data_IF_792845443154
#
_entry.id   IF_792845443154
#
_cell.length_a   1.000
_cell.length_b   1.000
_cell.length_c   1.000
_cell.angle_alpha   90.00
_cell.angle_beta   90.00
_cell.angle_gamma   90.00
#
_symmetry.space_group_name_H-M   'P 1'
#
loop_
_entity.id
_entity.type
_entity.pdbx_description
1 polymer ?
#
# COMPACT_ATOMS: atom_id res chain seq x y z
N UNK A 1 -23.81 -9.78 27.34
CA UNK A 1 -22.40 -9.32 27.31
C UNK A 1 -22.35 -8.84 25.84
N UNK A 2 -22.48 -7.73 25.66
CA UNK A 2 -21.76 -7.31 24.60
C UNK A 2 -20.94 -6.85 24.36
N UNK A 3 -19.82 -8.20 23.90
CA UNK A 3 -18.42 -7.86 23.69
C UNK A 3 -18.43 -6.69 22.55
N UNK A 4 -17.79 -5.56 22.94
CA UNK A 4 -17.63 -4.16 22.34
C UNK A 4 -16.95 -4.87 20.79
N UNK A 5 -18.07 -4.73 20.05
CA UNK A 5 -17.04 -4.89 18.44
C UNK A 5 -16.10 -3.75 18.14
N UNK A 6 -14.79 -3.94 18.35
CA UNK A 6 -13.73 -3.29 17.85
C UNK A 6 -13.73 -3.31 16.59
N UNK A 7 -14.46 -2.66 15.58
CA UNK A 7 -14.04 -2.43 14.09
C UNK A 7 -13.09 -2.67 13.39
N UNK A 8 -12.51 -3.20 12.33
CA UNK A 8 -11.28 -3.68 12.12
C UNK A 8 -10.43 -2.14 11.77
N UNK A 9 -9.38 -2.51 12.11
CA UNK A 9 -8.52 -1.06 12.15
C UNK A 9 -7.63 -0.52 10.29
N UNK A 10 -8.68 0.15 10.24
CA UNK A 10 -8.73 0.55 8.55
C UNK A 10 -7.79 1.31 8.36
N UNK A 11 -7.25 1.77 6.94
CA UNK A 11 -6.24 2.77 6.42
C UNK A 11 -7.47 3.15 5.25
N UNK A 12 -7.91 4.44 5.10
CA UNK A 12 -8.59 5.11 3.89
C UNK A 12 -7.90 5.89 3.38
N UNK A 13 -8.11 6.51 2.28
CA UNK A 13 -7.51 7.46 0.94
C UNK A 13 -7.52 8.84 1.83
N UNK A 14 -6.51 9.55 1.84
CA UNK A 14 -6.76 10.92 2.46
C UNK A 14 -7.41 11.58 1.77
N UNK A 15 -7.75 11.82 0.59
CA UNK A 15 -8.83 12.86 -0.33
C UNK A 15 -10.42 12.02 -0.22
N UNK A 16 -10.42 11.17 -0.08
CA UNK A 16 -11.93 10.79 -0.54
C UNK A 16 -12.50 9.80 0.37
N UNK A 17 -11.48 8.77 1.66
CA UNK A 17 -12.01 8.64 3.09
C UNK A 17 -12.22 7.09 2.40
N UNK A 18 -12.42 6.79 1.04
CA UNK A 18 -12.64 5.20 1.02
C UNK A 18 -11.62 4.55 1.61
N UNK A 19 -12.14 3.27 1.68
CA UNK A 19 -11.37 1.67 2.24
C UNK A 19 -9.99 1.72 1.15
N UNK A 20 -8.43 1.80 2.17
CA UNK A 20 -7.62 0.99 1.33
C UNK A 20 -6.57 -0.21 1.52
N UNK A 21 -7.15 -0.32 3.19
CA UNK A 21 -6.25 -1.47 3.40
C UNK A 21 -6.07 -1.72 5.27
N UNK A 22 -6.04 -2.63 4.97
CA UNK A 22 -6.47 -3.47 6.99
C UNK A 22 -5.09 -2.62 7.63
N UNK A 23 -5.25 -2.80 9.05
CA UNK A 23 -4.07 -2.63 9.85
C UNK A 23 -2.92 -3.47 9.72
N UNK A 24 -3.88 -5.31 10.11
CA UNK A 24 -3.35 -6.41 10.10
C UNK A 24 -2.44 -6.90 9.07
N UNK A 25 -2.96 -6.27 7.75
CA UNK A 25 -2.12 -6.44 6.52
C UNK A 25 -0.81 -6.06 6.68
N UNK A 26 -0.56 -4.85 7.22
CA UNK A 26 0.95 -4.29 7.40
C UNK A 26 2.04 -5.58 7.46
N UNK A 27 2.66 -5.77 6.37
CA UNK A 27 4.06 -6.38 6.40
C UNK A 27 5.54 -5.05 7.38
N UNK A 28 5.51 -4.46 6.60
CA UNK A 28 6.08 -3.53 7.09
C UNK A 28 6.10 -1.84 7.08
N UNK A 29 6.34 -1.67 8.17
CA UNK A 29 6.47 0.25 8.33
C UNK A 29 7.20 0.57 8.60
N UNK A 30 8.02 -0.14 8.15
CA UNK A 30 9.69 0.84 7.70
C UNK A 30 10.39 0.76 6.32
N UNK A 31 9.02 1.38 5.57
CA UNK A 31 9.39 1.26 3.94
C UNK A 31 9.31 2.94 3.77
N UNK A 32 10.20 2.75 2.93
CA UNK A 32 10.66 4.31 2.42
C UNK A 32 10.36 4.56 0.88
N UNK A 33 9.37 5.78 0.96
CA UNK A 33 9.09 6.01 -0.40
C UNK A 33 10.41 7.02 -0.91
N UNK A 34 10.06 7.82 -2.36
CA UNK A 34 10.58 8.65 -2.81
C UNK A 34 10.53 10.11 -2.10
N UNK A 35 9.22 10.26 -1.70
CA UNK A 35 8.41 11.29 -0.97
C UNK A 35 8.12 10.91 0.54
N UNK A 36 8.67 10.52 0.88
CA UNK A 36 8.97 9.90 3.12
C UNK A 36 8.62 8.70 2.97
N UNK A 37 8.13 8.47 4.41
CA UNK A 37 7.48 7.07 4.87
C UNK A 37 6.79 6.84 4.20
N UNK A 38 6.57 4.94 4.13
CA UNK A 38 5.61 4.42 3.13
C UNK A 38 5.97 3.12 4.22
N UNK A 39 4.43 2.46 3.73
CA UNK A 39 3.89 1.18 4.58
C UNK A 39 3.69 -0.40 3.23
N UNK A 40 4.35 -1.36 3.46
CA UNK A 40 4.16 -2.23 2.87
C UNK A 40 3.19 -3.10 3.75
N UNK A 41 2.10 -3.48 2.75
CA UNK A 41 1.04 -4.59 3.18
C UNK A 41 0.68 -5.66 2.66
N UNK A 42 0.14 -6.43 3.02
CA UNK A 42 -0.13 -8.03 1.69
C UNK A 42 -1.17 -7.59 0.88
N UNK A 43 -2.26 -6.76 1.32
CA UNK A 43 -3.15 -6.58 0.43
C UNK A 43 -3.96 -5.50 0.08
N UNK A 44 -4.68 -4.70 -0.62
CA UNK A 44 -5.46 -3.73 -1.00
C UNK A 44 -7.00 -4.04 -1.16
N UNK A 45 -7.78 -2.84 -1.26
CA UNK A 45 -9.10 -3.10 -1.89
C UNK A 45 -9.37 -2.32 -1.80
N UNK A 46 -10.26 -1.80 -2.52
CA UNK A 46 -10.65 0.08 -3.33
C UNK A 46 -9.55 0.36 -4.16
N UNK A 47 -8.77 -0.34 -5.15
CA UNK A 47 -8.02 0.70 -5.65
C UNK A 47 -7.64 0.18 -7.29
N UNK A 48 -7.17 0.60 -7.98
CA UNK A 48 -7.13 0.82 -9.48
C UNK A 48 -5.66 0.44 -9.82
N UNK A 49 -5.19 -0.94 -10.38
CA UNK A 49 -3.87 -1.00 -10.59
C UNK A 49 -3.38 -0.59 -11.82
N UNK A 50 -2.22 -0.21 -11.85
CA UNK A 50 -2.11 1.13 -13.22
C UNK A 50 -0.99 -0.40 -14.20
N UNK A 51 0.07 0.73 -15.37
CA UNK A 51 0.88 -0.34 -16.23
C UNK A 51 1.84 -0.86 -15.45
N UNK A 52 2.45 -2.44 -15.79
CA UNK A 52 3.56 -2.58 -15.27
C UNK A 52 4.59 -1.72 -15.85
N UNK A 53 5.42 -1.07 -15.23
CA UNK A 53 7.00 -0.66 -15.57
C UNK A 53 7.95 -0.51 -14.54
N UNK A 54 9.39 -1.37 -15.64
CA UNK A 54 10.19 -1.28 -14.95
C UNK A 54 10.75 -0.24 -14.29
N UNK A 55 11.52 -0.19 -12.54
CA UNK A 55 12.38 1.19 -12.09
C UNK A 55 12.96 0.65 -11.35
N UNK A 56 14.52 1.07 -11.45
CA UNK A 56 15.19 1.45 -10.41
C UNK A 56 14.73 2.32 -8.97
N UNK A 57 14.87 1.52 -8.19
CA UNK A 57 14.45 1.52 -6.68
C UNK A 57 15.65 1.51 -5.77
N UNK A 58 15.28 1.74 -4.36
CA UNK A 58 16.35 1.69 -3.53
C UNK A 58 16.97 0.28 -3.21
N UNK A 59 16.47 -0.75 -3.71
CA UNK A 59 16.98 -2.31 -3.53
C UNK A 59 17.08 -3.05 -4.87
N UNK A 60 17.39 -2.14 -5.82
CA UNK A 60 17.61 -2.38 -7.29
C UNK A 60 16.18 -2.49 -8.27
N UNK A 61 16.34 -3.11 -9.30
CA UNK A 61 15.67 -3.26 -10.24
C UNK A 61 14.32 -4.10 -10.17
N UNK A 62 12.92 -3.06 -10.35
CA UNK A 62 11.65 -4.05 -10.01
C UNK A 62 10.86 -3.67 -11.00
N UNK A 63 9.97 -4.64 -11.45
CA UNK A 63 8.93 -4.27 -11.92
C UNK A 63 7.31 -4.08 -10.96
N UNK A 64 6.91 -2.69 -11.50
CA UNK A 64 5.98 -2.61 -10.58
C UNK A 64 4.77 -1.56 -11.13
N UNK A 65 3.51 -1.52 -10.42
CA UNK A 65 2.41 -1.22 -10.92
C UNK A 65 1.84 0.51 -10.12
N UNK A 66 1.74 1.52 -10.81
CA UNK A 66 1.00 2.52 -9.63
C UNK A 66 -0.51 2.02 -8.92
N UNK A 67 -0.71 2.20 -7.88
CA UNK A 67 -1.95 1.97 -7.30
C UNK A 67 -2.47 3.75 -7.11
N UNK A 68 -3.85 3.59 -7.58
CA UNK A 68 -4.99 4.63 -7.57
C UNK A 68 -6.02 4.11 -6.73
N UNK A 69 -6.22 5.23 -5.66
CA UNK A 69 -8.18 4.83 -5.18
C UNK A 69 -8.82 4.75 -6.19
N UNK A 70 -10.07 3.81 -6.67
CA UNK A 70 -11.04 3.47 -7.09
C UNK A 70 -12.02 4.77 -7.43
N UNK A 71 -12.36 5.51 -6.24
CA UNK A 71 -12.81 6.13 -6.45
C UNK A 71 -12.80 7.63 -6.73
N UNK A 72 -11.62 8.51 -6.27
CA UNK A 72 -11.11 9.85 -6.82
C UNK A 72 -9.49 9.20 -7.67
N UNK A 73 -9.09 8.83 -7.59
CA UNK A 73 -8.01 8.21 -8.87
C UNK A 73 -6.84 9.07 -7.99
N UNK A 74 -7.05 9.51 -6.68
CA UNK A 74 -5.85 9.95 -6.36
C UNK A 74 -4.50 8.55 -6.17
N UNK A 75 -3.36 8.66 -6.73
CA UNK A 75 -2.02 8.06 -7.02
C UNK A 75 -1.80 7.45 -5.04
N UNK A 76 -1.73 6.28 -4.76
CA UNK A 76 -1.45 5.89 -3.18
C UNK A 76 0.08 5.67 -3.05
N UNK A 77 0.14 5.23 -4.22
CA UNK A 77 1.29 4.56 -4.21
C UNK A 77 1.77 2.79 -5.21
N UNK A 78 1.83 1.93 -4.84
CA UNK A 78 2.79 1.16 -6.21
C UNK A 78 2.30 -0.80 -5.69
N UNK A 79 2.50 -1.61 -5.97
CA UNK A 79 2.78 -2.49 -6.17
C UNK A 79 3.93 -3.15 -6.56
N UNK A 80 4.53 -4.31 -6.52
CA UNK A 80 5.40 -5.33 -6.97
C UNK A 80 5.25 -6.19 -7.53
N UNK A 81 5.29 -6.01 -8.81
CA UNK A 81 4.91 -6.77 -9.79
C UNK A 81 6.14 -8.27 -9.79
N UNK A 82 7.30 -7.66 -10.09
CA UNK A 82 8.57 -8.78 -10.08
C UNK A 82 9.56 -7.74 -8.84
N UNK A 83 10.16 -8.77 -8.84
CA UNK A 83 11.73 -8.37 -7.55
C UNK A 83 12.83 -9.21 -9.06
N UNK A 84 14.07 -8.55 -8.98
CA UNK A 84 15.08 -9.39 -9.70
C UNK A 84 16.31 -10.10 -8.51
N UNK A 85 16.21 -8.96 -7.40
CA UNK A 85 16.85 -9.73 -6.59
C UNK A 85 16.40 -10.71 -5.46
N UNK A 86 16.37 -11.74 -5.32
CA UNK A 86 15.83 -12.94 -4.81
C UNK A 86 15.91 -12.76 -3.44
N UNK A 87 16.40 -11.77 -2.77
CA UNK A 87 16.31 -11.40 -1.14
C UNK A 87 15.07 -9.93 -1.01
N UNK A 88 14.82 -9.58 -2.52
CA UNK A 88 13.77 -8.90 -2.79
C UNK A 88 12.32 -9.49 -3.00
N UNK A 89 12.46 -10.59 -3.50
CA UNK A 89 10.79 -11.89 -3.18
C UNK A 89 10.26 -11.32 -2.43
N UNK A 90 10.22 -11.23 -1.26
CA UNK A 90 9.20 -12.15 -0.50
C UNK A 90 8.68 -10.07 -0.84
N UNK A 91 8.58 -8.81 -1.54
CA UNK A 91 7.79 -7.93 -2.21
C UNK A 91 6.99 -8.16 -3.04
N UNK A 92 7.02 -9.26 -3.62
CA UNK A 92 6.23 -9.83 -5.13
C UNK A 92 4.67 -9.80 -4.64
N UNK A 93 4.29 -9.09 -5.27
CA UNK A 93 2.16 -9.46 -4.86
C UNK A 93 2.17 -8.47 -3.72
N UNK A 94 2.87 -7.57 -3.21
CA UNK A 94 2.78 -6.56 -1.93
C UNK A 94 2.59 -5.22 -2.09
N UNK A 95 2.17 -4.35 -1.79
CA UNK A 95 1.50 -3.13 -1.62
C UNK A 95 2.51 -1.91 -0.77
N UNK A 96 2.94 -1.00 -1.47
CA UNK A 96 3.16 0.24 -0.56
C UNK A 96 2.68 1.53 -0.98
N UNK A 97 1.78 1.85 0.46
CA UNK A 97 1.14 3.32 0.31
C UNK A 97 2.09 3.91 1.16
N UNK A 98 2.28 5.27 0.28
CA UNK A 98 2.93 6.44 1.25
C UNK A 98 2.10 6.73 2.61
N UNK A 99 2.80 7.08 3.41
CA UNK A 99 1.85 7.40 4.67
C UNK A 99 1.14 8.98 4.74
N UNK A 100 1.46 9.32 4.29
CA UNK A 100 0.56 11.31 3.99
C UNK A 100 -0.82 11.11 3.17
N UNK A 101 -0.41 9.55 1.78
CA UNK A 101 -1.29 9.77 1.17
C UNK A 101 -2.84 8.37 1.88
N UNK A 102 -2.91 8.02 2.88
CA UNK A 102 -3.44 7.18 3.88
C UNK A 102 -3.80 8.15 5.43
N UNK A 103 -5.03 7.50 5.69
CA UNK A 103 -5.56 7.89 7.04
C UNK A 103 -6.20 7.01 7.80
N UNK A 104 -6.04 6.99 8.49
CA UNK A 104 -6.15 5.85 9.73
C UNK A 104 -7.85 6.47 10.28
N UNK A 105 -8.42 5.09 10.13
CA UNK A 105 -10.21 5.58 10.53
C UNK A 105 -10.43 4.92 11.71
N UNK A 106 -11.24 5.75 12.51
CA UNK A 106 -11.55 5.07 14.04
C UNK A 106 -10.64 4.22 14.93
N UNK A 107 -9.71 4.51 15.18
CA UNK A 107 -9.11 3.85 16.10
C UNK A 107 -8.64 3.97 17.28
#
# INVERSE_FOLDING_TARGET
MEEGLIGPRIYSCCKCRNHIALHDDIVSKNFQARTGRAYLFTHAMNVVIGQKEDRQLMTGLHTVADVKCSDCGEVLGWKYERAYDESQKYKEGKFVFERFKIVKDNW
#
